data_IF_907628244486
#
_entry.id   IF_907628244486
#
_cell.length_a   1.000
_cell.length_b   1.000
_cell.length_c   1.000
_cell.angle_alpha   90.00
_cell.angle_beta   90.00
_cell.angle_gamma   90.00
#
_symmetry.space_group_name_H-M   'P 1'
#
loop_
_entity.id
_entity.type
_entity.pdbx_description
1 polymer ?
#
# COMPACT_ATOMS: atom_id res chain seq x y z
N UNK A 1 11.25 18.47 -24.46
CA UNK A 1 10.21 17.16 -24.83
C UNK A 1 10.69 15.87 -23.69
N UNK A 2 9.66 16.16 -22.40
CA UNK A 2 9.24 14.99 -21.68
C UNK A 2 8.07 14.75 -21.81
N UNK A 3 7.67 13.41 -22.20
CA UNK A 3 5.95 13.44 -22.13
C UNK A 3 6.08 12.77 -20.78
N UNK A 4 4.70 13.52 -20.02
CA UNK A 4 4.41 13.37 -19.09
C UNK A 4 2.50 12.60 -19.24
N UNK A 5 2.77 10.94 -19.26
CA UNK A 5 1.66 10.11 -19.00
C UNK A 5 0.52 10.16 -18.09
N UNK A 6 -0.09 11.15 -17.30
CA UNK A 6 -1.01 11.49 -16.47
C UNK A 6 -2.11 10.30 -17.02
N UNK A 7 -2.03 9.61 -16.16
CA UNK A 7 -3.11 8.65 -15.80
C UNK A 7 -3.99 8.41 -14.52
N UNK A 8 -5.42 8.96 -14.62
CA UNK A 8 -6.11 9.07 -13.29
C UNK A 8 -6.56 7.78 -12.49
N UNK A 9 -6.39 8.01 -11.00
CA UNK A 9 -6.71 7.12 -10.66
C UNK A 9 -7.15 7.52 -9.10
N UNK A 10 -8.28 8.17 -9.48
CA UNK A 10 -9.09 9.07 -7.95
C UNK A 10 -9.06 7.37 -6.73
N UNK A 11 -9.56 7.57 -6.05
CA UNK A 11 -10.15 6.87 -5.06
C UNK A 11 -9.46 5.39 -5.21
N UNK A 12 -8.49 5.28 -4.49
CA UNK A 12 -7.79 4.00 -3.46
C UNK A 12 -7.05 4.42 -2.32
N UNK A 13 -7.80 4.36 -1.30
CA UNK A 13 -7.36 4.50 0.09
C UNK A 13 -6.77 2.39 0.38
N UNK A 14 -5.49 2.31 -0.53
CA UNK A 14 -4.66 0.69 -0.36
C UNK A 14 -3.28 1.40 0.57
N UNK A 15 -3.48 0.56 1.69
CA UNK A 15 -2.38 0.66 2.60
C UNK A 15 -1.31 0.04 1.48
N UNK A 16 -0.31 1.70 1.19
CA UNK A 16 1.11 1.47 0.94
C UNK A 16 2.18 0.99 2.01
N UNK A 17 2.20 -0.31 1.56
CA UNK A 17 2.96 -0.86 2.47
C UNK A 17 4.84 -0.57 1.80
N UNK A 18 5.81 -0.13 2.29
CA UNK A 18 6.76 0.34 1.48
C UNK A 18 7.34 -0.92 1.37
N UNK A 19 7.53 -1.70 0.62
CA UNK A 19 8.74 -2.93 -0.17
C UNK A 19 10.08 -2.21 -0.57
N UNK A 20 11.55 -2.48 0.01
CA UNK A 20 12.43 -2.33 -0.68
C UNK A 20 12.21 -3.11 -2.12
N UNK A 21 12.69 -2.03 -3.53
CA UNK A 21 12.63 -2.82 -4.39
C UNK A 21 13.51 -4.34 -4.64
N UNK A 22 12.83 -5.17 -4.72
CA UNK A 22 13.59 -6.59 -5.14
C UNK A 22 13.10 -6.59 -6.15
N UNK A 23 13.40 -7.56 -7.41
CA UNK A 23 12.50 -7.47 -8.81
C UNK A 23 11.24 -8.03 -8.26
N UNK A 24 10.38 -7.57 -8.17
CA UNK A 24 8.52 -7.88 -7.24
C UNK A 24 7.13 -7.64 -8.12
N UNK A 25 7.11 -8.43 -8.77
CA UNK A 25 5.90 -8.21 -9.69
C UNK A 25 4.86 -7.76 -8.90
N UNK A 26 4.19 -5.97 -8.92
CA UNK A 26 3.00 -6.01 -7.99
C UNK A 26 1.92 -6.68 -8.64
N UNK A 27 1.40 -7.01 -7.72
CA UNK A 27 -0.01 -7.93 -7.50
C UNK A 27 -1.24 -7.11 -6.94
N UNK A 28 -2.25 -6.86 -7.81
CA UNK A 28 -3.68 -6.18 -6.66
C UNK A 28 -4.27 -6.81 -6.32
N UNK A 29 -5.21 -6.27 -5.09
CA UNK A 29 -6.16 -7.47 -4.65
C UNK A 29 -7.17 -7.11 -5.14
N UNK A 30 -8.40 -8.06 -5.21
CA UNK A 30 -9.77 -7.52 -5.19
C UNK A 30 -10.28 -6.71 -3.56
N UNK A 31 -10.55 -6.14 -3.01
CA UNK A 31 -10.94 -5.54 -2.14
C UNK A 31 -12.54 -5.78 -1.86
N UNK A 32 -13.77 -6.17 -2.85
CA UNK A 32 -15.01 -6.51 -2.48
C UNK A 32 -15.47 -7.77 -3.44
N UNK A 33 -14.63 -8.72 -3.93
CA UNK A 33 -15.08 -9.70 -4.20
C UNK A 33 -14.39 -11.22 -3.81
N UNK A 34 -14.77 -12.08 -3.29
CA UNK A 34 -14.46 -13.81 -2.80
C UNK A 34 -14.57 -14.10 -4.43
N UNK A 35 -13.54 -15.11 -4.84
CA UNK A 35 -13.66 -15.30 -6.44
C UNK A 35 -15.13 -16.44 -6.18
N UNK A 36 -15.72 -16.62 -7.33
CA UNK A 36 -16.66 -17.03 -7.16
C UNK A 36 -16.50 -18.63 -7.16
N UNK A 37 -15.42 -19.13 -7.78
CA UNK A 37 -14.70 -19.98 -7.72
C UNK A 37 -12.87 -20.40 -7.30
N UNK A 38 -13.09 -20.71 -5.43
CA UNK A 38 -11.43 -20.87 -5.65
C UNK A 38 -11.06 -22.34 -5.10
N UNK A 39 -10.02 -22.11 -5.95
CA UNK A 39 -9.14 -23.87 -6.23
C UNK A 39 -8.50 -23.96 -4.98
N UNK A 40 -8.51 -23.18 -4.10
CA UNK A 40 -7.36 -23.26 -2.93
C UNK A 40 -8.22 -23.87 -1.59
N UNK A 41 -8.09 -24.95 -0.53
CA UNK A 41 -8.72 -24.94 0.75
C UNK A 41 -7.84 -24.34 1.81
N UNK A 42 -8.74 -22.91 2.41
CA UNK A 42 -8.00 -22.20 3.39
C UNK A 42 -8.34 -22.62 4.45
N UNK A 43 -8.68 -23.51 4.71
CA UNK A 43 -9.72 -24.18 5.90
C UNK A 43 -10.68 -23.01 6.37
N UNK A 44 -10.52 -23.05 7.95
CA UNK A 44 -11.66 -22.17 8.66
C UNK A 44 -11.03 -20.64 9.21
N UNK A 45 -9.88 -20.79 8.76
CA UNK A 45 -8.50 -20.01 9.25
C UNK A 45 -8.29 -18.93 7.85
N UNK A 46 -8.57 -19.05 7.21
CA UNK A 46 -8.59 -18.34 5.87
C UNK A 46 -9.68 -17.85 5.16
N UNK A 47 -9.60 -17.23 4.33
CA UNK A 47 -10.24 -16.64 3.08
C UNK A 47 -9.54 -16.82 1.90
N UNK A 48 -10.10 -17.56 0.52
CA UNK A 48 -9.31 -17.49 -0.66
C UNK A 48 -9.48 -16.11 -1.41
N UNK A 49 -8.35 -15.31 -1.67
CA UNK A 49 -8.09 -14.20 -2.19
C UNK A 49 -7.58 -14.62 -3.57
N UNK A 50 -8.05 -13.77 -5.08
CA UNK A 50 -7.47 -14.01 -6.41
C UNK A 50 -6.71 -12.67 -6.73
N UNK A 51 -5.60 -12.30 -7.49
CA UNK A 51 -5.76 -11.86 -7.63
C UNK A 51 -5.62 -10.72 -8.92
N UNK A 52 -6.13 -9.72 -9.30
CA UNK A 52 -6.61 -8.64 -10.32
C UNK A 52 -5.99 -8.98 -11.52
N UNK A 53 -4.78 -8.54 -11.65
CA UNK A 53 -4.09 -8.45 -12.34
C UNK A 53 -3.03 -9.65 -12.60
N UNK A 54 -3.36 -10.69 -12.19
CA UNK A 54 -2.98 -12.20 -12.40
C UNK A 54 -3.83 -13.11 -12.71
N UNK A 55 -4.02 -13.46 -13.93
CA UNK A 55 -5.43 -14.43 -14.47
C UNK A 55 -5.14 -15.85 -13.26
N UNK A 56 -6.11 -16.47 -12.85
CA UNK A 56 -5.78 -18.01 -12.25
C UNK A 56 -4.93 -18.25 -10.90
N UNK A 57 -4.39 -16.91 -10.65
CA UNK A 57 -3.38 -16.66 -9.07
C UNK A 57 -4.44 -16.44 -8.18
N UNK A 58 -4.24 -17.43 -6.84
CA UNK A 58 -4.92 -17.18 -5.69
C UNK A 58 -4.49 -17.56 -4.65
N UNK A 59 -4.31 -17.17 -3.90
CA UNK A 59 -3.85 -17.40 -2.60
C UNK A 59 -4.59 -17.06 -1.02
N UNK A 60 -4.02 -17.94 0.11
CA UNK A 60 -4.73 -17.89 0.91
C UNK A 60 -4.64 -16.57 2.14
N UNK A 61 -5.44 -15.83 2.52
CA UNK A 61 -5.42 -14.85 3.28
C UNK A 61 -5.43 -15.51 4.69
N UNK A 62 -4.81 -15.78 5.46
CA UNK A 62 -4.85 -16.16 7.06
C UNK A 62 -5.28 -15.21 7.44
N UNK A 63 -6.13 -16.07 8.86
CA UNK A 63 -6.10 -15.01 10.02
C UNK A 63 -5.36 -14.77 10.73
N UNK A 64 -5.58 -13.46 11.62
CA UNK A 64 -4.09 -13.60 12.68
C UNK A 64 -3.98 -14.55 13.73
N UNK A 65 -2.65 -15.31 14.03
CA UNK A 65 -2.61 -16.29 14.73
C UNK A 65 -1.92 -17.19 13.73
N UNK A 66 -2.67 -17.54 12.00
CA UNK A 66 -2.73 -18.27 11.36
C UNK A 66 -1.57 -18.41 10.22
N UNK A 67 -1.12 -19.42 9.60
CA UNK A 67 0.03 -18.82 8.51
C UNK A 67 -0.14 -20.81 7.73
N UNK A 68 0.97 -20.52 6.41
CA UNK A 68 1.32 -21.65 5.74
C UNK A 68 -0.02 -21.32 4.93
N UNK A 69 0.39 -22.28 3.10
CA UNK A 69 -0.13 -21.97 2.25
C UNK A 69 -1.69 -22.44 2.48
N UNK A 70 -2.19 -22.94 3.22
CA UNK A 70 -3.88 -23.15 3.68
C UNK A 70 -4.33 -22.61 5.33
N UNK A 71 -3.22 -21.53 5.57
CA UNK A 71 -3.73 -21.55 6.76
C UNK A 71 -3.90 -22.56 8.26
N UNK A 72 -3.01 -23.37 7.88
CA UNK A 72 -3.06 -24.46 8.72
C UNK A 72 -1.96 -24.71 9.92
N UNK A 73 -1.16 -23.48 9.99
CA UNK A 73 -0.21 -23.49 10.94
C UNK A 73 -0.72 -22.60 12.20
N UNK A 74 -1.09 -22.57 13.10
CA UNK A 74 -1.45 -22.13 14.39
C UNK A 74 -0.26 -21.36 14.89
N UNK A 75 0.06 -19.83 15.06
CA UNK A 75 1.21 -19.74 16.10
C UNK A 75 0.80 -18.38 16.93
N UNK A 76 1.23 -18.21 17.85
CA UNK A 76 1.24 -17.05 18.88
C UNK A 76 1.75 -15.95 18.52
N UNK A 77 1.14 -14.93 18.13
CA UNK A 77 1.74 -13.63 17.41
C UNK A 77 1.60 -12.69 18.99
N UNK A 78 3.42 -12.02 18.81
CA UNK A 78 3.51 -11.64 19.97
C UNK A 78 3.94 -9.83 19.94
N UNK A 79 2.78 -9.52 18.20
CA UNK A 79 3.14 -7.98 17.83
C UNK A 79 2.47 -7.31 18.53
N UNK A 80 2.40 -6.15 18.86
CA UNK A 80 1.31 -4.92 19.36
C UNK A 80 -0.32 -5.44 18.33
N UNK A 81 -0.72 -5.11 19.14
CA UNK A 81 -2.63 -5.69 19.27
C UNK A 81 -3.16 -4.64 17.88
N UNK A 82 -2.73 -3.92 17.54
CA UNK A 82 -3.04 -2.80 15.82
C UNK A 82 -2.13 -3.21 15.08
N UNK A 83 -1.12 -4.34 14.92
CA UNK A 83 -0.09 -5.13 13.86
C UNK A 83 -0.61 -5.72 13.03
N UNK A 84 -0.18 -6.31 11.93
CA UNK A 84 -0.71 -7.43 11.30
C UNK A 84 0.65 -8.62 11.15
N UNK A 85 0.18 -9.86 12.13
CA UNK A 85 0.88 -10.62 12.56
C UNK A 85 0.79 -11.61 11.13
N UNK A 86 2.22 -11.85 10.38
CA UNK A 86 2.72 -13.17 9.51
C UNK A 86 2.83 -14.25 10.38
N UNK A 87 3.77 -14.05 10.99
CA UNK A 87 4.58 -15.19 12.10
C UNK A 87 4.77 -14.58 12.78
N UNK A 88 5.31 -15.77 14.18
CA UNK A 88 5.38 -15.46 15.48
C UNK A 88 6.57 -14.97 15.84
N UNK A 89 7.29 -14.47 14.67
CA UNK A 89 8.24 -13.26 14.59
C UNK A 89 8.39 -12.53 13.95
N UNK A 90 7.58 -12.43 12.67
CA UNK A 90 7.73 -11.20 11.50
C UNK A 90 6.03 -10.57 11.87
N UNK A 91 6.16 -8.90 12.20
CA UNK A 91 5.00 -8.21 12.82
C UNK A 91 5.16 -6.93 11.20
N UNK A 92 3.99 -6.68 10.82
CA UNK A 92 3.99 -5.14 9.55
C UNK A 92 3.19 -4.77 10.77
N UNK A 93 3.95 -3.28 10.77
CA UNK A 93 3.95 -2.50 12.25
C UNK A 93 3.02 -1.36 11.15
N UNK A 94 1.46 -0.77 11.92
CA UNK A 94 0.56 0.30 11.14
C UNK A 94 1.63 1.62 11.06
N UNK A 95 1.19 2.34 10.16
CA UNK A 95 1.94 3.64 10.30
C UNK A 95 2.18 4.31 11.93
N UNK A 96 3.55 4.80 11.78
CA UNK A 96 4.12 5.89 13.34
C UNK A 96 4.89 4.59 14.14
N UNK A 97 4.50 3.41 14.32
CA UNK A 97 4.89 2.04 15.00
C UNK A 97 6.36 1.81 14.39
N UNK A 98 7.46 1.23 15.11
CA UNK A 98 7.97 0.30 14.50
C UNK A 98 8.72 -0.35 15.76
N UNK A 99 9.74 -1.03 15.42
CA UNK A 99 10.71 -2.26 16.46
C UNK A 99 9.91 -3.67 15.72
N UNK A 100 10.60 -4.75 16.07
CA UNK A 100 10.43 -6.02 15.83
C UNK A 100 8.76 -6.51 16.28
N UNK A 101 8.19 -5.72 17.27
CA UNK A 101 7.50 -6.26 17.45
C UNK A 101 6.03 -4.97 17.48
N UNK A 102 6.48 -3.86 17.07
CA UNK A 102 5.76 -3.01 16.68
C UNK A 102 4.80 -1.63 18.05
N UNK A 103 5.33 -2.24 19.19
CA UNK A 103 5.27 -1.65 20.70
C UNK A 103 5.86 -0.53 20.46
N UNK A 104 6.87 0.11 19.72
CA UNK A 104 7.67 1.76 19.73
C UNK A 104 7.12 2.11 18.82
N UNK A 105 6.97 3.57 19.15
CA UNK A 105 6.47 4.45 18.32
C UNK A 105 7.29 5.59 17.82
N UNK A 106 7.26 6.42 17.25
CA UNK A 106 8.32 7.77 17.08
C UNK A 106 7.89 8.85 17.55
N UNK A 107 8.80 9.44 18.36
CA UNK A 107 8.37 10.78 19.36
C UNK A 107 8.29 11.68 18.54
N UNK A 108 9.12 12.08 17.37
CA UNK A 108 9.11 13.23 16.58
C UNK A 108 7.90 13.67 15.54
N UNK A 109 6.86 14.45 15.77
CA UNK A 109 6.11 14.85 14.47
C UNK A 109 6.94 16.26 14.01
N UNK A 110 7.56 15.61 12.86
CA UNK A 110 7.81 16.90 12.02
C UNK A 110 6.47 16.51 11.08
N UNK A 111 5.67 17.89 11.06
CA UNK A 111 4.48 18.19 10.40
C UNK A 111 4.94 18.19 9.20
N UNK A 112 3.78 17.00 8.03
CA UNK A 112 3.71 17.85 7.05
C UNK A 112 2.52 18.96 7.06
N UNK A 113 2.90 19.34 6.13
CA UNK A 113 1.74 21.15 6.07
C UNK A 113 0.52 20.05 5.10
N UNK A 114 -0.47 20.88 4.96
CA UNK A 114 -1.74 20.65 4.16
C UNK A 114 -1.91 19.10 4.20
N UNK A 115 -2.31 19.08 5.35
CA UNK A 115 -2.60 17.94 5.83
C UNK A 115 -1.99 16.56 5.08
N UNK A 116 -0.12 16.89 5.17
CA UNK A 116 0.17 15.68 4.37
C UNK A 116 0.44 14.63 5.62
N UNK A 117 0.35 13.07 5.27
CA UNK A 117 0.37 11.87 6.21
C UNK A 117 2.26 12.45 6.61
N UNK A 118 2.94 12.21 7.70
CA UNK A 118 4.03 12.19 7.48
C UNK A 118 4.29 10.45 8.37
N UNK A 119 5.61 10.18 7.42
CA UNK A 119 6.23 9.02 7.48
C UNK A 119 7.46 8.97 8.07
N UNK A 120 7.61 8.67 9.43
CA UNK A 120 9.41 8.57 9.62
C UNK A 120 10.16 7.33 8.74
N UNK A 121 11.08 7.66 8.00
CA UNK A 121 11.73 6.66 7.57
C UNK A 121 12.44 6.05 9.00
N UNK A 122 12.88 4.50 8.29
CA UNK A 122 13.65 3.59 9.29
C UNK A 122 15.07 4.04 9.34
N UNK A 123 15.21 4.17 10.50
CA UNK A 123 17.03 4.77 10.98
C UNK A 123 18.03 3.76 9.97
N UNK A 124 17.83 2.50 9.80
CA UNK A 124 18.36 1.56 9.28
C UNK A 124 18.91 2.20 7.76
N UNK A 125 18.02 2.64 6.96
CA UNK A 125 18.40 3.77 5.79
C UNK A 125 18.76 4.52 6.18
N UNK A 126 20.21 5.24 5.55
CA UNK A 126 20.54 6.19 5.49
C UNK A 126 19.95 7.16 4.41
N UNK A 127 19.14 7.85 4.39
CA UNK A 127 18.39 8.36 3.24
C UNK A 127 18.87 9.80 3.96
N UNK A 128 19.39 10.50 3.05
CA UNK A 128 19.76 11.92 3.18
C UNK A 128 18.16 12.94 4.19
N UNK A 129 17.10 12.79 3.70
CA UNK A 129 16.23 13.04 4.97
C UNK A 129 15.45 11.67 5.43
N UNK A 130 15.35 12.12 7.44
CA UNK A 130 14.95 10.90 8.58
C UNK A 130 13.48 10.92 8.20
N UNK A 131 12.41 11.10 7.03
CA UNK A 131 11.36 10.83 6.68
C UNK A 131 11.19 11.99 5.47
N UNK A 132 9.47 10.99 5.26
CA UNK A 132 8.47 11.55 3.93
C UNK A 132 7.58 11.67 4.16
N UNK A 133 6.91 12.69 3.39
CA UNK A 133 5.46 13.36 3.64
C UNK A 133 4.84 13.31 2.50
N UNK A 134 3.38 12.10 2.66
CA UNK A 134 2.80 11.49 1.64
C UNK A 134 1.97 12.73 1.15
N UNK A 135 1.80 14.03 0.64
CA UNK A 135 0.71 14.78 0.14
C UNK A 135 -0.31 14.38 -0.35
N UNK A 136 -1.06 15.12 0.01
CA UNK A 136 -3.10 14.74 -0.55
C UNK A 136 -2.54 15.43 -2.37
N UNK A 137 -3.50 15.12 -2.87
CA UNK A 137 -3.39 15.12 -4.20
C UNK A 137 -2.89 16.49 -5.08
N UNK A 138 -3.55 17.62 -4.37
CA UNK A 138 -3.56 19.28 -4.29
C UNK A 138 -2.19 19.69 -4.07
N UNK A 139 -1.22 18.76 -3.33
CA UNK A 139 0.27 19.56 -2.92
C UNK A 139 1.65 18.87 -3.09
N UNK A 140 1.93 19.17 -3.10
CA UNK A 140 3.84 18.33 -3.45
C UNK A 140 4.88 19.46 -2.42
N UNK A 141 6.04 18.98 -2.61
CA UNK A 141 7.26 18.99 -1.69
C UNK A 141 7.75 18.49 -1.00
N UNK A 142 9.09 18.66 0.06
CA UNK A 142 9.13 17.46 0.97
C UNK A 142 8.57 17.65 1.92
N UNK A 143 7.57 18.61 2.47
CA UNK A 143 6.47 18.66 3.27
C UNK A 143 5.03 18.94 2.76
N UNK A 144 5.06 18.80 1.42
CA UNK A 144 3.35 19.39 0.91
C UNK A 144 3.06 20.72 1.28
N UNK A 145 4.69 21.23 1.25
CA UNK A 145 4.33 23.21 1.56
C UNK A 145 3.49 24.03 0.47
N UNK A 146 3.99 23.16 -0.89
CA UNK A 146 3.17 23.67 -2.23
C UNK A 146 2.35 23.20 -3.12
N UNK A 147 1.18 24.16 -3.27
CA UNK A 147 -0.21 23.94 -4.74
C UNK A 147 0.55 23.54 -5.27
N UNK A 148 -0.04 22.62 -6.12
CA UNK A 148 -0.20 21.70 -7.60
C UNK A 148 -1.31 22.92 -8.42
N UNK A 149 -1.04 23.79 -9.20
CA UNK A 149 -1.72 24.20 -10.15
C UNK A 149 -2.51 23.21 -11.43
N UNK A 150 -3.85 23.30 -11.37
CA UNK A 150 -4.29 22.83 -12.38
C UNK A 150 -4.65 23.28 -14.13
N UNK A 151 -4.09 22.28 -14.77
CA UNK A 151 -4.93 23.05 -16.28
C UNK A 151 -5.37 21.81 -16.74
N UNK A 152 -6.94 22.90 -16.92
CA UNK A 152 -7.75 21.48 -17.45
C UNK A 152 -7.59 21.60 -18.65
N UNK A 153 -7.80 20.83 -19.56
CA UNK A 153 -7.50 20.97 -21.37
C UNK A 153 -8.63 20.19 -21.57
N UNK A 154 -9.86 20.88 -22.05
CA UNK A 154 -11.20 20.05 -22.57
C UNK A 154 -11.14 20.33 -24.94
N UNK A 155 -10.60 18.79 -24.56
CA UNK A 155 -10.93 18.77 -26.05
C UNK A 155 -12.41 18.26 -27.21
N UNK A 156 -12.70 19.47 -27.50
CA UNK A 156 -13.90 20.00 -28.25
C UNK A 156 -13.57 18.81 -29.73
N UNK A 157 -15.02 18.14 -29.49
CA UNK A 157 -15.01 16.86 -30.62
C UNK A 157 -14.83 18.05 -32.26
N UNK A 158 -14.92 19.01 -32.60
CA UNK A 158 -14.66 20.21 -33.63
C UNK A 158 -12.89 19.93 -34.11
N UNK A 159 -12.19 19.66 -32.91
CA UNK A 159 -10.80 19.55 -33.07
C UNK A 159 -10.50 18.01 -33.79
N UNK A 160 -11.22 17.14 -33.72
CA UNK A 160 -10.57 15.60 -34.36
C UNK A 160 -10.95 15.83 -35.30
N UNK A 161 -10.46 16.23 -36.66
CA UNK A 161 -10.21 16.45 -37.84
C UNK A 161 -9.57 14.95 -38.16
N UNK A 162 -10.71 14.04 -38.21
CA UNK A 162 -10.33 12.47 -38.97
C UNK A 162 -10.07 12.89 -40.41
N UNK A 163 -8.48 12.59 -40.41
CA UNK A 163 -7.75 12.32 -42.28
C UNK A 163 -7.88 10.98 -42.61
N UNK A 164 -8.90 10.48 -43.26
CA UNK A 164 -9.07 9.92 -43.96
C UNK A 164 -8.53 9.20 -45.15
#
# INVERSE_FOLDING_TARGET
MIIDQQREISSYHEQITYVPKRDSTQLFLSSNEQPTICPLSCGIHGKCIAYINKNSSYFCKCNQGYSGIYCQKEHNCTCSSDSLCITSSICICPINKFGSKCYLKHSFCQSCENNGLFISNDNRFHLTNNFTCLCQEEFYGIRCENTKNQIDIEFNEETIKKYH
#
